data_IF_722010272983
#
_entry.id   IF_722010272983
#
_cell.length_a   1.000
_cell.length_b   1.000
_cell.length_c   1.000
_cell.angle_alpha   90.00
_cell.angle_beta   90.00
_cell.angle_gamma   90.00
#
_symmetry.space_group_name_H-M   'P 1'
#
loop_
_entity.id
_entity.type
_entity.pdbx_description
1 polymer ?
#
# COMPACT_ATOMS: atom_id res chain seq x y z
N UNK A 1 17.90 3.20 -2.77
CA UNK A 1 17.33 2.93 -1.20
C UNK A 1 15.98 2.30 -1.48
N UNK A 2 16.43 0.58 -0.75
CA UNK A 2 14.61 0.11 -0.99
C UNK A 2 14.21 -0.17 0.06
N UNK A 3 13.16 0.47 0.34
CA UNK A 3 12.31 0.70 2.05
C UNK A 3 11.78 -0.75 2.51
N UNK A 4 11.83 -1.63 1.91
CA UNK A 4 10.86 -3.01 1.81
C UNK A 4 11.42 -3.33 2.96
N UNK A 5 13.10 -3.23 3.71
CA UNK A 5 13.10 -4.02 4.99
C UNK A 5 12.35 -3.23 6.41
N UNK A 6 12.16 -2.10 6.16
CA UNK A 6 11.73 -1.07 6.99
C UNK A 6 10.19 -1.40 7.19
N UNK A 7 9.62 -1.21 6.18
CA UNK A 7 7.99 -1.53 5.86
C UNK A 7 7.76 -3.00 6.53
N UNK A 8 8.21 -4.35 6.53
CA UNK A 8 8.37 -5.50 6.68
C UNK A 8 8.74 -5.25 8.23
N UNK A 9 9.61 -4.86 8.88
CA UNK A 9 9.87 -5.29 10.36
C UNK A 9 8.91 -4.24 11.28
N UNK A 10 8.75 -3.28 10.59
CA UNK A 10 7.56 -2.45 11.52
C UNK A 10 5.94 -3.03 11.39
N UNK A 11 5.66 -3.46 9.83
CA UNK A 11 4.51 -4.77 10.15
C UNK A 11 4.59 -5.26 10.96
N UNK A 12 5.86 -6.50 10.95
CA UNK A 12 5.79 -7.49 12.00
C UNK A 12 5.46 -7.08 13.46
N UNK A 13 6.06 -6.04 13.86
CA UNK A 13 6.10 -4.83 14.91
C UNK A 13 4.54 -5.14 15.08
N UNK A 14 3.96 -4.72 14.28
CA UNK A 14 2.47 -4.06 14.90
C UNK A 14 1.56 -5.40 14.62
N UNK A 15 1.67 -5.95 13.57
CA UNK A 15 1.21 -7.40 13.58
C UNK A 15 1.71 -8.64 14.01
N UNK A 16 1.84 -9.13 15.01
CA UNK A 16 2.64 -10.57 15.78
C UNK A 16 2.07 -11.48 15.25
N UNK A 17 0.58 -11.77 15.13
CA UNK A 17 0.23 -12.65 14.23
C UNK A 17 -0.10 -12.93 13.29
N UNK A 18 0.78 -12.32 12.12
CA UNK A 18 0.57 -12.22 10.97
C UNK A 18 1.57 -13.37 9.78
N UNK A 19 1.49 -14.52 9.60
CA UNK A 19 1.96 -15.57 9.21
C UNK A 19 2.35 -14.99 7.89
N UNK A 20 3.46 -15.37 7.57
CA UNK A 20 4.80 -15.18 6.35
C UNK A 20 4.31 -16.43 5.60
N UNK A 21 3.44 -16.59 4.87
CA UNK A 21 3.14 -17.75 3.97
C UNK A 21 2.30 -17.16 2.98
N UNK A 22 2.03 -18.24 1.96
CA UNK A 22 1.80 -18.09 0.70
C UNK A 22 -0.13 -18.19 0.81
N UNK A 23 -0.27 -18.66 1.82
CA UNK A 23 -1.89 -18.79 1.99
C UNK A 23 -2.53 -17.80 3.05
N UNK A 24 -1.55 -17.50 3.70
CA UNK A 24 -1.93 -16.17 4.61
C UNK A 24 -1.67 -14.62 4.39
N UNK A 25 -1.01 -14.90 3.15
CA UNK A 25 -0.24 -13.11 2.95
C UNK A 25 -0.05 -12.95 1.59
N UNK A 26 -0.16 -11.69 0.80
CA UNK A 26 -0.03 -11.55 -0.65
C UNK A 26 0.75 -10.15 -0.41
N UNK A 27 1.34 -10.12 -1.50
CA UNK A 27 1.55 -8.52 -1.71
C UNK A 27 0.99 -7.82 -2.96
N UNK A 28 0.29 -6.65 -2.69
CA UNK A 28 -0.49 -5.85 -3.60
C UNK A 28 0.69 -5.25 -4.85
N UNK A 29 0.62 -5.05 -5.81
CA UNK A 29 0.37 -3.37 -6.54
C UNK A 29 -0.57 -3.09 -7.11
N UNK A 30 -0.59 -1.43 -6.62
CA UNK A 30 -2.22 -0.80 -6.94
C UNK A 30 -2.45 -0.40 -8.34
N UNK A 31 -1.42 -1.35 -9.44
CA UNK A 31 -1.48 0.06 -10.69
C UNK A 31 -0.23 -1.09 -11.08
N UNK A 32 0.15 -0.83 -12.61
CA UNK A 32 1.18 -1.26 -13.74
C UNK A 32 3.25 -0.82 -13.21
N UNK A 33 2.39 0.26 -12.74
CA UNK A 33 4.33 1.40 -12.17
C UNK A 33 4.25 0.73 -10.51
N UNK A 34 3.85 0.48 -10.19
CA UNK A 34 4.18 -0.10 -8.80
C UNK A 34 4.67 -1.80 -8.74
N UNK A 35 4.75 -2.39 -9.87
CA UNK A 35 4.70 -3.60 -9.85
C UNK A 35 6.31 -4.15 -9.87
N UNK A 36 7.83 -3.26 -9.85
CA UNK A 36 8.36 -3.84 -9.49
C UNK A 36 8.74 -3.87 -8.24
N UNK A 37 8.19 -3.13 -7.53
CA UNK A 37 8.22 -3.06 -6.21
C UNK A 37 7.61 -3.71 -5.22
N UNK A 38 6.40 -4.45 -5.66
CA UNK A 38 5.60 -5.18 -5.44
C UNK A 38 6.25 -6.83 -5.45
N UNK A 39 6.88 -7.09 -6.53
CA UNK A 39 8.33 -8.16 -6.80
C UNK A 39 9.21 -8.50 -6.13
N UNK A 40 9.76 -6.73 -5.61
CA UNK A 40 10.71 -7.02 -4.88
C UNK A 40 10.60 -7.26 -3.44
N UNK A 41 9.18 -6.89 -2.88
CA UNK A 41 9.01 -6.97 -1.33
C UNK A 41 8.27 -8.88 -1.48
N UNK A 42 7.46 -8.92 -2.24
CA UNK A 42 6.81 -10.33 -2.53
C UNK A 42 8.13 -11.90 -2.44
N UNK A 43 9.27 -11.54 -3.12
CA UNK A 43 10.42 -11.78 -3.43
C UNK A 43 11.12 -12.29 -1.72
N UNK A 44 10.98 -11.23 -0.98
CA UNK A 44 11.68 -10.84 0.00
C UNK A 44 11.09 -11.68 1.63
N UNK A 45 9.33 -11.74 1.10
CA UNK A 45 8.52 -12.80 2.13
C UNK A 45 8.69 -14.02 1.84
N UNK A 46 8.66 -14.41 0.54
CA UNK A 46 8.77 -15.90 -0.07
C UNK A 46 7.19 -15.99 -0.42
N UNK A 47 6.38 -14.76 -0.57
CA UNK A 47 4.90 -14.63 -0.56
C UNK A 47 4.51 -14.85 -2.43
N UNK A 48 3.34 -14.41 -2.59
CA UNK A 48 2.70 -14.20 -4.14
C UNK A 48 2.72 -12.73 -4.33
N UNK A 49 2.70 -12.49 -5.05
CA UNK A 49 1.78 -11.08 -5.39
C UNK A 49 0.74 -11.26 -6.75
N UNK A 50 0.16 -10.01 -5.80
CA UNK A 50 -1.24 -9.54 -7.05
C UNK A 50 -0.91 -8.38 -7.50
N UNK A 51 -1.98 -7.81 -8.67
CA UNK A 51 -1.78 -5.95 -9.44
C UNK A 51 -3.42 -6.27 -9.64
N UNK A 52 -3.65 -4.56 -9.47
CA UNK A 52 -4.62 -3.84 -10.35
C UNK A 52 -4.80 -3.44 -11.72
N UNK A 53 -4.87 -4.11 -12.53
CA UNK A 53 -5.02 -2.97 -13.92
C UNK A 53 -6.04 -2.62 -14.20
N UNK A 54 -5.70 -1.05 -14.98
CA UNK A 54 -6.99 -0.16 -15.17
C UNK A 54 -7.01 -0.55 -16.51
N UNK A 55 -7.75 -1.19 -16.91
CA UNK A 55 -8.58 -1.16 -18.37
C UNK A 55 -9.01 0.43 -18.39
N UNK A 56 -8.71 0.95 -19.66
CA UNK A 56 -9.06 2.08 -20.42
C UNK A 56 -9.61 2.28 -20.97
N UNK A 57 -10.82 2.32 -21.60
CA UNK A 57 -11.54 2.60 -23.04
C UNK A 57 -10.71 4.07 -23.73
N UNK A 58 -10.26 3.16 -24.79
CA UNK A 58 -9.25 4.01 -25.90
C UNK A 58 -10.35 4.60 -26.68
N UNK A 59 -11.12 4.04 -26.74
CA UNK A 59 -12.54 4.75 -27.98
C UNK A 59 -13.55 6.03 -27.76
N UNK A 60 -13.22 5.95 -25.96
CA UNK A 60 -13.84 7.69 -25.81
C UNK A 60 -13.03 8.34 -24.93
N UNK A 61 -13.19 9.45 -25.24
CA UNK A 61 -12.22 10.59 -24.37
C UNK A 61 -12.87 11.24 -23.81
N UNK A 62 -12.86 11.66 -22.55
CA UNK A 62 -13.66 12.32 -21.21
C UNK A 62 -12.30 13.67 -20.40
N UNK A 63 -12.99 14.30 -20.73
CA UNK A 63 -11.90 15.69 -20.17
C UNK A 63 -11.01 15.74 -19.93
N UNK A 64 -10.36 15.24 -21.70
CA UNK A 64 -8.87 14.96 -22.09
C UNK A 64 -8.33 13.59 -21.45
N UNK A 65 -9.13 12.58 -21.04
CA UNK A 65 -8.69 11.26 -20.40
C UNK A 65 -9.67 10.45 -21.07
N UNK A 66 -8.96 8.92 -21.11
CA UNK A 66 -9.68 8.13 -21.81
C UNK A 66 -9.94 7.70 -19.98
N UNK A 67 -11.50 7.24 -20.17
CA UNK A 67 -12.44 6.97 -19.03
C UNK A 67 -11.91 5.46 -18.81
N UNK A 68 -11.46 5.07 -17.23
CA UNK A 68 -11.39 3.40 -16.43
C UNK A 68 -12.64 2.99 -16.99
N UNK A 69 -12.27 1.87 -17.41
CA UNK A 69 -14.32 0.91 -17.59
C UNK A 69 -13.58 -0.42 -16.74
N UNK A 70 -12.56 -0.47 -16.28
CA UNK A 70 -12.55 -1.62 -15.24
C UNK A 70 -11.20 -1.77 -14.38
N UNK A 71 -11.62 -1.93 -12.95
CA UNK A 71 -10.00 -2.50 -12.41
C UNK A 71 -10.51 -4.32 -12.51
N UNK A 72 -9.29 -4.29 -13.14
CA UNK A 72 -9.03 -5.89 -13.17
C UNK A 72 -7.99 -6.35 -12.01
N UNK A 73 -8.97 -7.42 -11.26
CA UNK A 73 -7.44 -8.18 -10.21
C UNK A 73 -6.53 -9.00 -11.09
N UNK A 74 -5.59 -9.22 -10.95
CA UNK A 74 -4.26 -10.01 -11.73
C UNK A 74 -3.90 -11.33 -10.50
N UNK A 75 -4.14 -12.27 -10.13
CA UNK A 75 -3.42 -12.38 -8.97
C UNK A 75 -4.28 -13.94 -8.35
N UNK A 76 -3.40 -14.75 -7.31
CA UNK A 76 -4.19 -15.63 -6.73
C UNK A 76 -5.22 -15.33 -5.59
N UNK A 77 -6.25 -15.91 -5.25
CA UNK A 77 -7.63 -15.54 -4.21
C UNK A 77 -6.90 -15.00 -3.03
N UNK A 78 -7.42 -14.37 -2.94
CA UNK A 78 -7.18 -12.86 -1.31
C UNK A 78 -7.62 -13.29 -0.45
N UNK A 79 -9.11 -13.83 -0.67
CA UNK A 79 -10.17 -14.40 0.66
C UNK A 79 -9.32 -14.83 1.82
N UNK A 80 -9.43 -13.92 2.69
CA UNK A 80 -8.93 -14.58 4.45
C UNK A 80 -7.55 -13.97 4.40
N UNK A 81 -7.09 -14.18 3.51
CA UNK A 81 -5.25 -13.30 3.52
C UNK A 81 -4.91 -11.64 3.94
N UNK A 82 -4.29 -11.75 4.56
CA UNK A 82 -3.71 -10.60 4.94
C UNK A 82 -2.70 -9.48 3.29
N UNK A 83 -3.30 -8.44 3.30
CA UNK A 83 -2.85 -7.97 1.99
C UNK A 83 -1.81 -6.84 2.54
N UNK A 84 -0.70 -6.76 1.81
CA UNK A 84 0.30 -5.44 1.45
C UNK A 84 0.08 -4.75 0.09
N UNK A 85 -0.21 -3.39 0.27
CA UNK A 85 -0.30 -2.77 -0.43
C UNK A 85 1.02 -1.86 -0.26
N UNK A 86 1.92 -1.71 -1.82
CA UNK A 86 3.04 -0.86 -1.70
C UNK A 86 3.18 -0.35 -3.15
N UNK A 87 3.49 0.79 -2.89
CA UNK A 87 3.77 2.11 -3.68
C UNK A 87 5.15 2.94 -3.77
N UNK A 88 5.06 3.98 -4.81
CA UNK A 88 6.36 5.27 -4.23
C UNK A 88 5.28 5.84 -3.21
N UNK A 89 4.66 6.56 -3.57
CA UNK A 89 4.34 7.33 -3.03
C UNK A 89 2.30 7.70 -2.65
N UNK A 90 2.10 8.05 -1.83
CA UNK A 90 0.56 8.86 -1.12
C UNK A 90 0.54 9.96 -1.50
N UNK A 91 -0.25 10.94 -2.45
CA UNK A 91 -0.05 11.57 -3.15
C UNK A 91 -1.76 12.21 -2.45
N UNK A 92 -2.78 12.43 -3.01
CA UNK A 92 -4.38 12.26 -2.74
C UNK A 92 -4.77 11.11 -2.09
N UNK A 93 -4.55 10.29 -1.90
CA UNK A 93 -4.80 8.33 -1.47
C UNK A 93 -5.61 7.56 -1.96
N UNK A 94 -6.12 8.23 -3.46
CA UNK A 94 -7.73 7.56 -3.84
C UNK A 94 -7.37 6.44 -4.55
N UNK A 95 -6.11 5.98 -5.02
CA UNK A 95 -5.49 4.96 -6.19
C UNK A 95 -5.48 3.69 -4.60
N UNK A 96 -4.91 4.16 -3.81
CA UNK A 96 -4.35 3.17 -2.74
C UNK A 96 -5.93 2.81 -1.60
N UNK A 97 -6.92 4.07 -1.44
CA UNK A 97 -8.25 3.57 -0.82
C UNK A 97 -9.09 2.77 -1.51
N UNK A 98 -9.14 3.21 -2.76
CA UNK A 98 -10.01 2.11 -3.67
C UNK A 98 -9.20 0.80 -3.99
N UNK A 99 -7.93 0.66 -3.76
CA UNK A 99 -7.48 -0.48 -4.14
C UNK A 99 -7.56 -1.67 -2.91
N UNK A 100 -7.87 -0.62 -1.60
CA UNK A 100 -8.26 -1.31 -0.31
C UNK A 100 -9.58 -1.76 -0.41
N UNK A 101 -10.58 -1.24 -0.73
CA UNK A 101 -11.76 -1.26 -0.93
C UNK A 101 -12.43 -2.54 -1.97
N UNK A 102 -11.50 -2.84 -3.08
CA UNK A 102 -11.43 -3.55 -4.26
C UNK A 102 -11.23 -5.11 -3.36
N UNK A 103 -10.10 -4.70 -2.26
CA UNK A 103 -9.73 -6.02 -1.61
C UNK A 103 -10.71 -6.62 -0.51
N UNK A 104 -10.81 -5.64 -0.23
CA UNK A 104 -12.25 -6.04 1.18
C UNK A 104 -13.71 -6.44 0.45
N UNK A 105 -13.89 -6.28 -0.91
CA UNK A 105 -14.84 -6.72 -1.40
C UNK A 105 -14.89 -7.82 -1.97
N UNK A 106 -13.54 -8.42 -1.62
CA UNK A 106 -13.33 -9.81 -2.02
C UNK A 106 -12.65 -10.54 -0.92
N UNK A 107 -13.28 -9.92 0.04
CA UNK A 107 -13.05 -10.61 1.71
C UNK A 107 -11.61 -10.99 2.14
N UNK A 108 -10.73 -9.86 1.91
CA UNK A 108 -8.99 -9.69 2.09
C UNK A 108 -9.59 -9.78 3.62
N UNK A 109 -8.46 -10.10 4.62
CA UNK A 109 -8.77 -10.29 6.34
C UNK A 109 -8.08 -8.36 6.86
N UNK A 110 -6.90 -8.35 6.95
CA UNK A 110 -6.02 -7.16 7.29
C UNK A 110 -5.53 -6.74 6.31
N UNK A 111 -5.47 -5.10 5.93
CA UNK A 111 -4.87 -4.57 4.92
C UNK A 111 -3.77 -3.83 4.99
N UNK A 112 -2.62 -3.57 4.80
CA UNK A 112 -1.33 -2.88 5.38
C UNK A 112 -1.38 -1.73 4.00
N UNK A 113 -1.16 -0.66 4.09
CA UNK A 113 -0.87 0.08 3.27
C UNK A 113 0.98 0.68 3.24
N UNK A 114 1.50 0.97 2.02
CA UNK A 114 3.06 1.14 2.38
C UNK A 114 3.71 1.73 1.36
N UNK A 115 4.49 3.22 1.27
CA UNK A 115 5.00 4.21 0.20
C UNK A 115 6.06 4.89 0.75
N UNK A 116 6.96 4.70 0.03
CA UNK A 116 7.75 5.36 0.20
C UNK A 116 7.76 7.01 0.42
N UNK A 117 7.02 7.97 0.02
CA UNK A 117 6.44 9.21 0.53
C UNK A 117 4.78 9.12 0.58
N UNK A 118 4.73 9.93 1.99
CA UNK A 118 4.05 9.66 2.34
C UNK A 118 3.34 11.75 2.70
N UNK A 119 2.93 11.99 1.15
CA UNK A 119 2.69 13.18 1.01
C UNK A 119 0.89 14.04 1.11
N UNK A 120 0.25 13.01 1.62
CA UNK A 120 -1.44 13.53 1.67
C UNK A 120 -1.74 14.76 1.35
N UNK A 121 -1.76 14.88 0.09
CA UNK A 121 -2.11 15.96 -0.50
C UNK A 121 -3.40 16.80 -0.31
N UNK A 122 -4.22 15.96 -0.22
CA UNK A 122 -5.80 16.42 0.18
C UNK A 122 -6.41 15.88 1.91
N UNK A 123 -5.11 16.42 2.82
CA UNK A 123 -5.50 15.59 3.98
C UNK A 123 -5.63 14.29 4.02
N UNK A 124 -6.23 14.25 5.62
CA UNK A 124 -6.32 13.18 6.26
C UNK A 124 -8.00 12.63 6.79
N UNK A 125 -8.56 13.78 6.00
CA UNK A 125 -10.23 12.97 6.19
C UNK A 125 -10.65 11.68 5.78
N UNK A 126 -9.88 11.62 4.30
CA UNK A 126 -10.10 10.53 3.40
C UNK A 126 -9.91 9.13 4.43
N UNK A 127 -8.89 9.13 5.11
CA UNK A 127 -8.07 8.25 5.60
C UNK A 127 -8.46 8.02 6.95
N UNK A 128 -9.16 8.60 7.75
CA UNK A 128 -9.85 8.78 8.97
C UNK A 128 -10.92 7.87 9.12
N UNK A 129 -11.49 8.41 7.86
CA UNK A 129 -12.86 7.46 7.61
C UNK A 129 -13.29 6.66 7.13
N UNK A 130 -12.16 6.04 6.11
CA UNK A 130 -11.69 4.40 5.67
C UNK A 130 -11.36 3.59 7.16
N UNK A 131 -10.48 4.19 7.64
CA UNK A 131 -10.19 3.35 8.75
C UNK A 131 -11.02 3.38 9.80
N UNK A 132 -12.05 3.92 9.71
CA UNK A 132 -13.30 4.10 10.67
C UNK A 132 -14.68 2.58 10.02
N UNK A 133 -14.43 3.01 8.90
CA UNK A 133 -15.19 2.14 8.20
C UNK A 133 -14.16 0.29 8.20
N UNK A 134 -13.30 0.44 8.53
CA UNK A 134 -12.49 -1.01 8.35
C UNK A 134 -11.17 -1.45 7.05
N UNK A 135 -11.45 -0.22 6.32
CA UNK A 135 -11.14 -0.96 4.93
C UNK A 135 -9.94 -1.27 5.28
N UNK A 136 -9.36 -0.41 5.68
CA UNK A 136 -7.54 -0.96 6.03
C UNK A 136 -6.82 -0.91 7.54
N UNK A 137 -5.79 -1.30 7.90
CA UNK A 137 -5.09 -1.97 9.04
C UNK A 137 -4.08 -1.30 9.60
N UNK A 138 -3.25 -0.50 8.96
CA UNK A 138 -2.44 0.42 8.78
C UNK A 138 -1.85 1.04 7.71
N UNK A 139 -1.23 2.39 7.81
CA UNK A 139 -1.02 2.82 6.33
C UNK A 139 0.74 3.37 7.20
N UNK A 140 1.66 2.81 6.66
CA UNK A 140 3.23 2.94 6.61
C UNK A 140 3.78 3.95 5.63
N UNK A 141 4.83 4.53 5.74
CA UNK A 141 5.06 5.87 5.34
C UNK A 141 6.61 5.61 5.83
N UNK A 142 8.00 6.03 4.75
CA UNK A 142 9.09 6.35 5.46
C UNK A 142 9.18 7.88 5.69
N UNK A 143 10.40 8.21 6.90
CA UNK A 143 10.41 9.69 7.11
C UNK A 143 11.63 10.36 6.02
N UNK A 144 11.58 10.62 4.84
CA UNK A 144 12.17 11.24 4.01
C UNK A 144 11.13 12.41 3.60
N UNK A 145 10.10 12.23 3.90
CA UNK A 145 9.35 13.41 3.32
C UNK A 145 8.96 13.97 4.83
N UNK A 146 8.52 15.45 5.18
CA UNK A 146 8.10 15.79 6.37
C UNK A 146 6.72 15.18 6.90
N UNK A 147 6.44 15.05 8.13
CA UNK A 147 5.45 14.43 8.55
C UNK A 147 4.75 15.21 9.53
N UNK A 148 3.57 15.56 9.19
CA UNK A 148 2.96 16.65 10.48
C UNK A 148 2.94 15.93 11.80
N UNK A 149 2.58 16.28 12.69
CA UNK A 149 2.35 16.17 14.11
C UNK A 149 0.65 15.50 13.82
N UNK A 150 -0.15 16.14 13.30
CA UNK A 150 -1.14 15.52 12.81
C UNK A 150 -1.36 14.15 12.23
N UNK A 151 -0.81 13.56 11.24
CA UNK A 151 -0.43 12.49 10.90
C UNK A 151 -0.18 11.47 12.20
N UNK A 152 1.14 11.62 12.33
CA UNK A 152 1.88 10.94 13.26
C UNK A 152 1.45 10.58 14.89
N UNK A 153 0.07 11.52 15.13
CA UNK A 153 -1.06 11.41 16.37
C UNK A 153 -1.86 10.20 15.63
N UNK A 154 -2.47 9.56 14.78
CA UNK A 154 -2.80 8.96 13.51
C UNK A 154 -2.82 7.43 14.41
N UNK A 155 -3.45 6.08 15.08
CA UNK A 155 -3.13 5.23 15.34
C UNK A 155 -3.07 4.22 14.45
N UNK A 156 -3.64 4.69 13.20
CA UNK A 156 -3.39 3.61 12.08
C UNK A 156 -2.05 3.99 11.41
N UNK A 157 -1.86 5.28 11.95
CA UNK A 157 0.11 5.53 10.82
C UNK A 157 1.38 5.05 11.53
N UNK A 158 2.10 5.06 11.20
CA UNK A 158 3.28 4.08 11.29
C UNK A 158 4.26 4.89 10.58
N UNK A 159 5.73 5.48 11.16
CA UNK A 159 6.39 6.30 10.32
C UNK A 159 7.55 5.18 10.44
N UNK A 160 8.04 4.74 9.27
CA UNK A 160 9.28 3.84 9.06
C UNK A 160 10.84 4.89 8.66
N UNK A 161 11.40 4.86 10.49
CA UNK A 161 12.52 5.52 10.30
C UNK A 161 13.68 4.76 9.06
N UNK A 162 14.25 5.60 8.11
CA UNK A 162 15.09 5.68 7.09
C UNK A 162 16.75 6.15 7.59
N UNK A 163 16.78 7.04 8.47
CA UNK A 163 17.71 7.60 9.23
C UNK A 163 19.17 7.34 9.01
N UNK A 164 19.16 6.15 9.71
CA UNK A 164 19.97 4.90 9.66
C UNK A 164 20.74 4.48 8.53
N UNK A 165 19.63 4.24 8.02
CA UNK A 165 19.81 3.33 6.50
C UNK A 165 20.50 4.20 5.55
N UNK A 166 20.00 5.58 5.78
CA UNK A 166 20.76 6.65 4.59
C UNK A 166 22.09 6.91 4.81
N UNK A 167 22.35 6.95 6.48
CA UNK A 167 23.70 7.40 6.75
C UNK A 167 24.65 6.25 7.02
N UNK A 168 24.22 4.93 6.61
CA UNK A 168 25.39 3.90 5.90
C UNK A 168 25.81 3.95 4.47
N UNK A 169 24.72 4.80 4.04
CA UNK A 169 25.10 5.17 2.39
C UNK A 169 26.28 5.97 2.02
N UNK A 170 26.21 6.78 3.34
CA UNK A 170 27.36 7.82 2.89
C UNK A 170 28.02 8.09 4.27
N UNK A 171 28.52 6.85 4.61
CA UNK A 171 29.88 6.41 5.85
C UNK A 171 30.55 5.56 5.14
#
# INVERSE_FOLDING_TARGET
IQPAYQFIKNILRNAPDMKLDKDHLMVISPDEGGMGRAIYMANNLGVDMGMFYKRRDYSTIIDGRNPIVAHEFLGADVKGKDMIIIDDMISSGESMLEVAKLLKDREARNIYMCSTFGLFTSGLEKFDKAYEEGLFTKVLTTNVVYQTPELLSREYYISCDLSKYICLLYT
#
